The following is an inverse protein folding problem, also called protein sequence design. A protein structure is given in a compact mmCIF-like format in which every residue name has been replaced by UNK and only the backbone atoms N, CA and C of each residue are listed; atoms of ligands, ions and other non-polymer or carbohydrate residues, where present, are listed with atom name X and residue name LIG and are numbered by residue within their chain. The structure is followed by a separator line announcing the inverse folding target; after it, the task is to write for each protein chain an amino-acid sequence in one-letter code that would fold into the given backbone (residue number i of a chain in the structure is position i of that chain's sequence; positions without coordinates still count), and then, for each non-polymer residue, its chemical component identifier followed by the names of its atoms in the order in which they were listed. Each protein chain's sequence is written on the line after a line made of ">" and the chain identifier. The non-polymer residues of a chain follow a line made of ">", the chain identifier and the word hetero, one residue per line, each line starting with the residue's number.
data_IF_446158700503
#
_entry.id   IF_446158700503
#
_cell.length_a   1.000
_cell.length_b   1.000
_cell.length_c   1.000
_cell.angle_alpha   90.00
_cell.angle_beta   90.00
_cell.angle_gamma   90.00
#
_symmetry.space_group_name_H-M   'P 1'
#
loop_
_entity.id
_entity.type
_entity.pdbx_description
1 polymer ?
#
# COMPACT_ATOMS: atom_id res chain seq x y z
N UNK A 1 -23.49 3.49 1.32
CA UNK A 1 -23.07 2.78 0.26
C UNK A 1 -23.45 1.84 0.66
N UNK A 2 -23.62 0.84 -0.31
CA UNK A 2 -24.76 -0.53 -0.10
C UNK A 2 -23.74 -1.71 1.03
N UNK A 3 -24.17 -2.31 1.93
CA UNK A 3 -23.65 -3.08 3.19
C UNK A 3 -22.35 -3.85 2.33
N UNK A 4 -23.01 -4.66 1.39
CA UNK A 4 -22.66 -5.76 0.74
C UNK A 4 -21.24 -5.51 -0.21
N UNK A 5 -21.27 -4.26 -0.82
CA UNK A 5 -20.13 -3.43 -1.25
C UNK A 5 -18.95 -3.70 -0.33
N UNK A 6 -19.68 -2.21 0.91
CA UNK A 6 -18.18 -2.21 1.40
C UNK A 6 -17.74 -3.51 2.09
N UNK A 7 -18.07 -4.45 2.39
CA UNK A 7 -17.93 -5.21 2.51
C UNK A 7 -17.05 -6.13 1.76
N UNK A 8 -16.96 -5.78 0.51
CA UNK A 8 -16.86 -6.73 -0.54
C UNK A 8 -14.86 -6.01 -0.51
N UNK A 9 -14.85 -4.30 -0.45
CA UNK A 9 -14.07 -3.49 -0.26
C UNK A 9 -13.29 -3.48 0.84
N UNK A 10 -14.00 -4.07 2.21
CA UNK A 10 -13.30 -4.63 2.89
C UNK A 10 -12.03 -5.82 3.61
N UNK A 11 -12.82 -6.24 2.77
CA UNK A 11 -12.64 -7.93 2.34
C UNK A 11 -10.73 -7.89 1.61
N UNK A 12 -10.78 -7.42 0.78
CA UNK A 12 -9.89 -7.21 -0.41
C UNK A 12 -8.92 -5.60 0.29
N UNK A 13 -7.70 -5.98 0.93
CA UNK A 13 -6.75 -5.11 1.10
C UNK A 13 -6.41 -3.78 0.02
N UNK A 14 -6.28 -4.31 -0.98
CA UNK A 14 -6.04 -3.65 -2.57
C UNK A 14 -7.42 -2.55 -2.94
N UNK A 15 -8.25 -3.12 -2.78
CA UNK A 15 -9.59 -2.23 -2.95
C UNK A 15 -9.78 -1.41 -2.07
N UNK A 16 -9.31 -1.23 -0.56
CA UNK A 16 -9.68 -0.82 0.47
C UNK A 16 -8.41 0.28 0.86
N UNK A 17 -7.46 -0.02 0.12
CA UNK A 17 -6.07 1.13 -0.69
C UNK A 17 -6.41 1.61 -1.73
N UNK A 18 -6.97 1.29 -2.65
CA UNK A 18 -7.22 2.16 -3.88
C UNK A 18 -8.31 3.02 -3.55
N UNK A 19 -9.43 2.54 -2.51
CA UNK A 19 -10.73 3.18 -2.46
C UNK A 19 -9.93 4.63 -1.56
N UNK A 20 -9.02 4.69 -0.73
CA UNK A 20 -8.14 5.67 0.51
C UNK A 20 -7.36 6.63 -1.13
N UNK A 21 -6.90 6.13 -1.82
CA UNK A 21 -6.03 6.58 -2.87
C UNK A 21 -7.60 7.21 -3.87
N UNK A 22 -8.52 7.16 -4.24
CA UNK A 22 -9.30 7.81 -4.92
C UNK A 22 -10.58 7.93 -4.64
N UNK A 23 -10.52 8.49 -3.27
CA UNK A 23 -12.19 8.93 -2.53
C UNK A 23 -12.86 9.23 -3.65
N UNK A 24 -13.14 10.06 -5.24
CA UNK A 24 -13.86 9.65 -5.45
C UNK A 24 -14.77 8.08 -5.73
N UNK A 25 -14.18 7.41 -5.94
CA UNK A 25 -14.81 6.12 -5.88
C UNK A 25 -15.81 6.11 -4.79
N UNK A 26 -15.72 6.49 -3.69
CA UNK A 26 -17.03 6.10 -2.70
C UNK A 26 -17.89 6.98 -2.84
N UNK A 27 -17.95 8.15 -3.58
CA UNK A 27 -19.13 8.84 -3.81
C UNK A 27 -19.91 8.37 -5.06
N UNK A 28 -19.16 7.56 -6.07
CA UNK A 28 -19.32 7.02 -7.34
C UNK A 28 -20.42 5.98 -7.09
N UNK A 29 -19.52 5.13 -6.31
CA UNK A 29 -20.58 3.87 -5.56
C UNK A 29 -21.43 3.82 -4.76
N UNK A 30 -21.63 5.21 -4.25
CA UNK A 30 -22.58 5.72 -3.36
C UNK A 30 -23.98 5.73 -4.11
N UNK A 31 -23.64 6.23 -5.37
CA UNK A 31 -24.31 7.26 -6.62
C UNK A 31 -25.48 6.13 -7.17
N UNK A 32 -24.48 5.44 -7.98
CA UNK A 32 -24.02 3.53 -8.44
C UNK A 32 -23.77 2.29 -7.93
N UNK A 33 -23.92 1.97 -7.36
CA UNK A 33 -23.72 0.61 -6.99
C UNK A 33 -22.94 -0.65 -7.96
N UNK A 34 -23.66 -0.23 -9.10
CA UNK A 34 -23.30 -1.24 -9.85
C UNK A 34 -22.39 -1.18 -10.51
N UNK A 35 -21.52 -0.17 -10.06
CA UNK A 35 -20.20 0.15 -11.24
C UNK A 35 -19.03 -0.57 -10.17
N UNK A 36 -19.07 -1.18 -9.24
CA UNK A 36 -18.15 -2.02 -8.11
C UNK A 36 -17.53 -2.96 -9.52
N UNK A 37 -18.24 -3.26 -10.19
CA UNK A 37 -17.03 -4.07 -11.24
C UNK A 37 -15.83 -3.35 -12.12
N UNK A 38 -16.12 -2.12 -12.35
CA UNK A 38 -15.54 -0.98 -12.71
C UNK A 38 -14.49 -0.45 -12.18
N UNK A 39 -14.41 -0.45 -10.68
CA UNK A 39 -13.79 0.19 -9.43
C UNK A 39 -12.91 -1.09 -9.55
N UNK A 40 -13.25 -2.07 -9.29
CA UNK A 40 -12.30 -3.45 -9.12
C UNK A 40 -11.69 -3.49 -10.28
N UNK A 41 -11.95 -3.08 -11.64
CA UNK A 41 -11.18 -3.29 -12.75
C UNK A 41 -9.82 -2.31 -12.88
N UNK A 42 -10.60 -0.88 -12.52
CA UNK A 42 -9.41 0.11 -12.24
C UNK A 42 -8.04 -0.02 -11.41
N UNK A 43 -8.80 -0.05 -10.03
CA UNK A 43 -8.05 -0.52 -8.49
C UNK A 43 -6.99 -1.98 -9.34
N UNK A 44 -7.59 -3.03 -9.86
CA UNK A 44 -6.18 -3.98 -10.63
C UNK A 44 -5.65 -2.97 -11.15
N UNK A 45 -5.52 -2.35 -12.25
CA UNK A 45 -4.77 -1.82 -13.29
C UNK A 45 -3.56 -0.68 -12.73
N UNK A 46 -4.74 -0.62 -11.57
CA UNK A 46 -4.15 1.03 -10.96
C UNK A 46 -2.08 0.53 -9.91
N UNK A 47 -2.67 -1.02 -9.33
CA UNK A 47 -1.93 -1.45 -8.47
C UNK A 47 -1.13 -2.43 -9.44
N UNK A 48 -1.54 -3.11 -10.58
CA UNK A 48 -0.50 -3.94 -11.78
C UNK A 48 0.50 -2.94 -12.21
N UNK A 49 0.20 -1.24 -12.60
CA UNK A 49 0.95 -0.55 -13.12
C UNK A 49 2.04 0.32 -11.73
N UNK A 50 1.79 -0.06 -10.47
CA UNK A 50 2.27 0.86 -9.17
C UNK A 50 3.23 -0.27 -8.06
N UNK A 51 3.15 -1.39 -8.91
CA UNK A 51 3.82 -2.28 -8.25
C UNK A 51 5.78 -1.65 -8.23
N UNK A 52 6.02 -0.34 -8.04
CA UNK A 52 7.70 -0.14 -7.74
C UNK A 52 7.91 0.43 -6.31
N UNK A 53 6.55 0.53 -5.26
CA UNK A 53 6.41 1.52 -4.16
C UNK A 53 6.44 0.78 -2.89
N UNK A 54 5.77 -0.39 -3.27
CA UNK A 54 5.82 -0.99 -1.65
C UNK A 54 6.83 -1.57 -1.39
N UNK A 55 7.70 -2.17 -2.73
CA UNK A 55 8.79 -2.70 -2.10
C UNK A 55 10.12 -2.39 -1.81
N UNK A 56 9.70 -1.11 -2.36
CA UNK A 56 11.09 0.25 -1.44
C UNK A 56 10.85 0.21 0.19
N UNK A 57 10.08 0.40 0.73
CA UNK A 57 10.02 0.22 1.91
C UNK A 57 10.16 -0.89 2.65
N UNK A 58 10.71 -2.23 2.43
CA UNK A 58 11.26 -3.30 2.46
C UNK A 58 12.84 -3.11 2.73
N UNK A 59 12.87 -2.55 1.98
CA UNK A 59 14.85 -2.10 1.67
C UNK A 59 14.87 -1.08 2.42
N UNK A 60 14.05 -0.12 3.04
CA UNK A 60 14.70 1.14 3.97
C UNK A 60 14.92 0.32 5.93
N UNK A 61 14.45 -0.92 5.82
CA UNK A 61 14.14 -1.61 7.17
C UNK A 61 16.12 -2.57 7.50
N UNK A 62 16.56 -2.75 6.01
CA UNK A 62 17.74 -2.95 6.01
C UNK A 62 19.21 -1.90 5.89
N UNK A 63 18.81 -1.23 5.44
CA UNK A 63 19.67 0.01 5.50
C UNK A 63 19.79 0.58 7.22
N UNK A 64 19.01 0.63 7.98
CA UNK A 64 18.91 0.69 9.24
C UNK A 64 19.96 -0.01 9.63
N UNK A 65 19.74 -1.55 9.55
CA UNK A 65 20.44 -2.25 10.35
C UNK A 65 22.31 -2.39 9.95
N UNK A 66 21.84 -2.43 8.25
CA UNK A 66 23.34 -1.49 8.21
C UNK A 66 24.27 -0.72 8.69
N UNK A 67 23.96 0.11 8.83
CA UNK A 67 23.78 1.72 9.84
C UNK A 67 24.57 1.20 11.22
N UNK A 68 23.88 0.41 11.94
CA UNK A 68 23.78 -0.25 13.32
C UNK A 68 25.15 -0.73 13.30
N UNK A 69 25.31 -2.12 12.36
CA UNK A 69 26.29 -2.77 12.46
C UNK A 69 27.96 -1.89 12.23
N UNK A 70 27.69 -1.23 11.33
CA UNK A 70 28.92 -0.16 10.98
C UNK A 70 29.35 0.73 12.67
N UNK A 71 28.63 1.18 13.23
CA UNK A 71 28.72 2.14 14.33
C UNK A 71 28.68 1.16 14.86
N UNK A 72 28.32 -0.45 15.79
CA UNK A 72 29.16 -1.13 16.22
C UNK A 72 30.50 -1.77 16.41
N UNK A 73 31.01 -2.09 14.72
CA UNK A 73 31.94 -1.84 14.52
C UNK A 73 33.00 -0.81 14.76
N UNK A 74 33.10 0.22 14.55
CA UNK A 74 33.66 1.82 15.37
C UNK A 74 33.81 1.53 16.29
N UNK A 75 32.96 0.97 17.10
CA UNK A 75 33.31 1.48 18.75
C UNK A 75 33.99 0.31 19.10
N UNK A 76 34.13 -0.83 18.64
CA UNK A 76 34.81 -1.61 19.02
C UNK A 76 35.87 -1.94 18.82
N UNK A 77 36.31 -0.78 17.32
CA UNK A 77 37.84 -0.51 16.52
C UNK A 77 38.44 0.03 17.75
N UNK A 78 39.54 -0.59 18.84
CA UNK A 78 39.90 0.02 19.83
C UNK A 78 41.53 1.62 19.11
N UNK A 79 40.90 2.31 19.42
CA UNK A 79 41.98 3.30 18.50
C UNK A 79 43.02 3.24 18.40
N UNK A 80 44.23 2.86 17.32
CA UNK A 80 45.35 3.11 17.24
C UNK A 80 45.60 4.13 17.74
#
# INVERSE_FOLDING_TARGET
>A
MRQNIYEFIQTNEEMRNYLRIQPAWYKRLMRNPHEVDVFETEAKYYFEKSIPHRVSKFSESVQVASMMLHMFQAMNAPGE
#
